data_IF_176628609197
#
_entry.id   IF_176628609197
#
_cell.length_a   1.000
_cell.length_b   1.000
_cell.length_c   1.000
_cell.angle_alpha   90.00
_cell.angle_beta   90.00
_cell.angle_gamma   90.00
#
_symmetry.space_group_name_H-M   'P 1'
#
loop_
_entity.id
_entity.type
_entity.pdbx_description
1 polymer ?
#
# COMPACT_ATOMS: atom_id res chain seq x y z
N UNK A 1 0.06 26.23 7.21
CA UNK A 1 0.73 25.39 7.30
C UNK A 1 0.61 24.11 7.54
N UNK A 2 0.26 23.64 7.08
CA UNK A 2 -0.59 21.92 7.26
C UNK A 2 -0.02 21.10 8.16
N UNK A 3 -0.20 21.24 9.42
CA UNK A 3 -0.31 20.41 10.91
C UNK A 3 0.06 18.98 10.40
N UNK A 4 1.20 18.52 10.63
CA UNK A 4 1.31 17.20 10.62
C UNK A 4 0.50 16.12 10.79
N UNK A 5 -0.63 14.76 11.07
CA UNK A 5 -1.02 14.28 11.45
C UNK A 5 -1.00 13.38 12.10
N UNK A 6 -1.29 13.12 13.63
CA UNK A 6 -0.79 12.20 14.65
C UNK A 6 -1.36 10.70 13.96
N UNK A 7 -0.32 10.15 14.13
CA UNK A 7 -1.29 8.61 14.58
C UNK A 7 -0.78 7.51 15.52
N UNK A 8 -1.34 7.04 15.96
CA UNK A 8 -0.74 5.88 17.29
C UNK A 8 0.13 5.00 16.53
N UNK A 9 1.03 4.78 16.94
CA UNK A 9 1.68 3.27 16.89
C UNK A 9 1.08 1.95 16.15
N UNK A 10 -0.12 2.05 16.56
CA UNK A 10 -0.82 0.94 16.05
C UNK A 10 -1.36 0.98 15.28
N UNK A 11 -1.92 2.56 14.77
CA UNK A 11 -2.33 2.54 13.63
C UNK A 11 -1.04 2.52 12.24
N UNK A 12 0.06 2.82 12.79
CA UNK A 12 1.32 2.71 12.10
C UNK A 12 1.49 1.56 11.29
N UNK A 13 1.56 0.77 12.51
CA UNK A 13 2.06 -0.62 12.51
C UNK A 13 0.92 -1.77 11.28
N UNK A 14 -0.21 -1.23 11.72
CA UNK A 14 -1.27 -1.74 10.37
C UNK A 14 -1.39 -1.40 8.80
N UNK A 15 -0.86 0.12 9.22
CA UNK A 15 -0.88 0.75 7.46
C UNK A 15 0.48 -0.41 6.81
N UNK A 16 1.64 -0.29 7.56
CA UNK A 16 2.84 -0.38 7.18
C UNK A 16 2.55 -2.05 6.76
N UNK A 17 2.00 -3.15 7.60
CA UNK A 17 1.66 -4.35 7.36
C UNK A 17 0.84 -4.27 6.25
N UNK A 18 -0.59 -3.68 5.28
CA UNK A 18 -1.15 -3.47 4.89
C UNK A 18 -0.27 -2.55 3.73
N UNK A 19 0.34 -2.08 3.53
CA UNK A 19 1.89 -1.97 2.86
C UNK A 19 2.26 -2.90 1.85
N UNK A 20 3.19 -3.78 2.92
CA UNK A 20 3.75 -5.02 2.45
C UNK A 20 2.57 -5.96 1.80
N UNK A 21 1.37 -6.02 2.28
CA UNK A 21 0.37 -7.12 1.62
C UNK A 21 -0.12 -6.57 0.09
N UNK A 22 -0.16 -5.54 0.24
CA UNK A 22 -0.57 -4.79 -0.99
C UNK A 22 0.91 -4.82 -2.38
N UNK A 23 1.71 -4.78 -1.62
CA UNK A 23 2.70 -5.11 -2.30
C UNK A 23 3.20 -6.38 -2.98
N UNK A 24 3.13 -7.35 -1.81
CA UNK A 24 3.35 -8.56 -1.91
C UNK A 24 2.24 -8.93 -3.28
N UNK A 25 0.90 -8.65 -3.13
CA UNK A 25 -0.45 -9.17 -3.64
C UNK A 25 -0.08 -8.50 -5.40
N UNK A 26 0.57 -7.56 -5.51
CA UNK A 26 0.77 -6.85 -6.63
C UNK A 26 1.94 -7.93 -7.60
N UNK A 27 2.79 -8.05 -6.50
CA UNK A 27 4.25 -8.87 -7.24
C UNK A 27 3.68 -10.22 -7.88
N UNK A 28 2.67 -10.78 -6.70
CA UNK A 28 2.17 -12.13 -7.52
C UNK A 28 1.18 -12.28 -8.47
N UNK A 29 0.28 -11.11 -8.72
CA UNK A 29 -0.68 -10.57 -9.77
C UNK A 29 0.11 -10.89 -10.76
N UNK A 30 1.13 -9.63 -10.73
CA UNK A 30 1.98 -9.41 -12.31
C UNK A 30 2.28 -10.72 -12.41
N UNK A 31 3.08 -11.21 -11.94
CA UNK A 31 3.67 -12.75 -12.51
C UNK A 31 2.97 -13.85 -12.87
N UNK A 32 1.23 -13.30 -12.52
CA UNK A 32 0.60 -13.94 -13.23
C UNK A 32 0.16 -13.98 -14.86
N UNK A 33 0.32 -12.41 -14.97
CA UNK A 33 -0.69 -11.85 -15.72
C UNK A 33 0.35 -12.92 -17.70
N UNK A 34 1.03 -13.18 -17.59
CA UNK A 34 1.84 -13.73 -19.04
C UNK A 34 1.13 -15.27 -19.05
N UNK A 35 0.26 -15.68 -17.94
CA UNK A 35 -0.08 -17.11 -18.07
C UNK A 35 -1.74 -16.96 -18.02
N UNK A 36 -2.31 -15.82 -18.77
CA UNK A 36 -3.60 -16.04 -19.32
C UNK A 36 -3.91 -15.76 -19.91
N UNK A 37 -4.73 -16.39 -20.73
CA UNK A 37 -4.86 -16.71 -22.09
C UNK A 37 -5.51 -16.00 -22.38
N UNK A 38 -6.71 -15.71 -21.78
CA UNK A 38 -7.63 -14.20 -22.30
C UNK A 38 -7.02 -12.95 -21.75
N UNK A 39 -7.57 -12.50 -23.65
CA UNK A 39 -6.87 -10.70 -23.24
C UNK A 39 -7.31 -9.49 -22.19
N UNK A 40 -8.64 -10.14 -22.26
CA UNK A 40 -9.64 -8.99 -20.96
C UNK A 40 -9.33 -9.61 -19.33
N UNK A 41 -8.86 -11.06 -19.12
CA UNK A 41 -8.20 -11.55 -17.93
C UNK A 41 -6.80 -10.60 -17.91
N UNK A 42 -5.93 -10.46 -18.99
CA UNK A 42 -4.71 -9.86 -18.88
C UNK A 42 -4.99 -8.34 -18.78
N UNK A 43 -6.00 -7.66 -18.96
CA UNK A 43 -6.46 -6.10 -19.18
C UNK A 43 -6.73 -5.89 -17.42
N UNK A 44 -7.65 -7.09 -16.78
CA UNK A 44 -8.06 -6.68 -15.79
C UNK A 44 -7.04 -7.00 -14.48
N UNK A 45 -6.33 -7.97 -14.68
CA UNK A 45 -4.95 -8.38 -13.91
C UNK A 45 -4.11 -7.11 -13.63
N UNK A 46 -3.66 -6.42 -14.97
CA UNK A 46 -3.05 -5.37 -14.85
C UNK A 46 -3.36 -4.24 -14.33
N UNK A 47 -4.62 -3.84 -14.20
CA UNK A 47 -5.62 -2.93 -13.25
C UNK A 47 -5.52 -3.40 -12.06
N UNK A 48 -5.64 -4.27 -11.83
CA UNK A 48 -5.81 -5.01 -10.20
C UNK A 48 -4.53 -4.51 -9.66
N UNK A 49 -3.16 -5.04 -10.67
CA UNK A 49 -1.95 -4.77 -9.70
C UNK A 49 -1.84 -3.20 -9.33
N UNK A 50 -1.92 -2.27 -11.21
CA UNK A 50 -1.84 -1.44 -10.88
C UNK A 50 -2.55 -0.37 -9.79
N UNK A 51 -3.66 -0.93 -9.58
CA UNK A 51 -4.76 -0.43 -8.12
C UNK A 51 -4.23 -0.42 -6.95
N UNK A 52 -3.75 -1.75 -6.51
CA UNK A 52 -2.59 -1.76 -5.14
C UNK A 52 -1.18 -1.70 -4.98
N UNK A 53 -0.76 -1.18 -6.07
CA UNK A 53 0.44 0.08 -6.13
C UNK A 53 -0.13 1.38 -5.65
N UNK A 54 -0.98 1.72 -6.59
CA UNK A 54 -1.65 3.10 -5.97
C UNK A 54 -1.76 3.14 -4.45
N UNK A 55 -2.61 2.39 -4.32
CA UNK A 55 -2.93 2.41 -2.88
C UNK A 55 -1.75 2.06 -1.81
N UNK A 56 -0.63 1.74 -2.32
CA UNK A 56 0.29 1.08 -1.41
C UNK A 56 1.29 2.56 -1.32
N UNK A 57 1.44 3.37 -2.33
CA UNK A 57 1.79 4.41 -2.43
C UNK A 57 1.32 5.52 -1.47
N UNK A 58 0.33 5.70 -1.75
CA UNK A 58 -1.05 6.34 -0.84
C UNK A 58 -0.43 6.13 0.88
N UNK A 59 -0.96 5.25 1.09
CA UNK A 59 -0.28 4.91 2.32
C UNK A 59 1.02 5.31 2.94
N UNK A 60 1.78 4.59 1.84
CA UNK A 60 3.38 5.37 2.71
C UNK A 60 3.52 6.75 2.52
N UNK A 61 2.64 7.43 1.49
CA UNK A 61 2.78 9.06 1.42
C UNK A 61 1.90 9.72 3.14
N UNK A 62 0.84 9.13 3.54
CA UNK A 62 -0.03 9.20 4.74
C UNK A 62 1.48 8.79 5.43
N UNK A 63 1.81 7.83 5.52
CA UNK A 63 3.00 7.81 6.73
C UNK A 63 4.01 8.81 6.74
N UNK A 64 4.56 8.81 5.62
CA UNK A 64 5.49 9.89 5.58
C UNK A 64 5.22 11.22 5.86
N UNK A 65 3.80 11.59 5.98
CA UNK A 65 3.24 12.99 6.08
C UNK A 65 2.95 13.05 8.15
N UNK A 66 2.65 11.86 8.34
CA UNK A 66 2.35 11.58 9.95
C UNK A 66 3.59 11.84 11.05
N UNK A 67 3.08 12.28 11.99
CA UNK A 67 3.90 12.00 13.31
C UNK A 67 3.31 10.96 14.02
N UNK A 68 4.39 10.39 14.71
CA UNK A 68 3.86 9.20 15.76
C UNK A 68 4.07 9.64 16.84
N UNK A 69 2.97 9.77 17.99
CA UNK A 69 2.90 9.85 19.33
C UNK A 69 3.81 9.30 20.39
N UNK A 70 4.80 8.07 20.15
CA UNK A 70 5.57 7.65 20.92
C UNK A 70 7.10 8.35 21.39
N UNK A 71 6.98 9.71 20.90
CA UNK A 71 7.84 10.57 21.50
C UNK A 71 7.85 11.43 23.17
N UNK A 72 6.99 10.97 23.43
CA UNK A 72 5.89 11.41 24.52
C UNK A 72 5.99 10.66 25.81
N UNK A 73 6.44 9.09 25.76
CA UNK A 73 7.26 8.36 27.18
C UNK A 73 8.36 8.15 27.17
N UNK A 74 9.34 8.96 27.25
CA UNK A 74 10.86 8.85 27.42
C UNK A 74 11.36 10.10 28.50
#
# INVERSE_FOLDING_TARGET
MNEPIQVSQRFRRIVEATVRELLTNAASDERLIPHLENADHRRRQALLVRKQLERAFRLMELLGAARTDSDRAA
#
